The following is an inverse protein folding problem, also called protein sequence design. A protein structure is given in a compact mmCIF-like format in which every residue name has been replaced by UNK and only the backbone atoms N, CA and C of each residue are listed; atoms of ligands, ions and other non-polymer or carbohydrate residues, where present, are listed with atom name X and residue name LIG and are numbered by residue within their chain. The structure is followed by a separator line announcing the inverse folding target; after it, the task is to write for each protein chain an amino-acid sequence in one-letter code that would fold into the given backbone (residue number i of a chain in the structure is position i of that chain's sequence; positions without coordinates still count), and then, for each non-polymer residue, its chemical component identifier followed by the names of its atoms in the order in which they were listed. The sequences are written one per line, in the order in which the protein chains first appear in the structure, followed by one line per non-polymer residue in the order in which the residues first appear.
data_IF_712308522325
#
_entry.id   IF_712308522325
#
_cell.length_a   1.000
_cell.length_b   1.000
_cell.length_c   1.000
_cell.angle_alpha   90.00
_cell.angle_beta   90.00
_cell.angle_gamma   90.00
#
_symmetry.space_group_name_H-M   'P 1'
#
loop_
_entity.id
_entity.type
_entity.pdbx_description
1 polymer ?
#
# COMPACT_ATOMS: atom_id res chain seq x y z
N UNK A 1 34.40 -0.92 0.70
CA UNK A 1 33.73 0.45 0.87
C UNK A 1 32.25 0.71 1.47
N UNK A 2 32.11 2.09 2.00
CA UNK A 2 31.28 2.04 3.35
C UNK A 2 29.63 1.99 2.65
N UNK A 3 29.59 1.97 1.41
CA UNK A 3 28.36 2.16 0.42
C UNK A 3 27.75 0.99 0.62
N UNK A 4 28.56 -0.04 0.79
CA UNK A 4 28.11 -1.65 0.75
C UNK A 4 27.77 -1.64 2.06
N UNK A 5 28.22 -1.28 3.51
CA UNK A 5 27.92 -1.54 4.77
C UNK A 5 26.42 -1.22 4.45
N UNK A 6 26.13 0.37 4.49
CA UNK A 6 25.07 0.98 3.88
C UNK A 6 23.68 0.21 3.75
N UNK A 7 23.99 -0.50 2.05
CA UNK A 7 23.29 -0.86 1.68
C UNK A 7 22.71 -1.73 2.25
N UNK A 8 23.70 -3.17 2.54
CA UNK A 8 23.37 -4.01 3.65
C UNK A 8 22.10 -3.74 4.61
N UNK A 9 22.68 -2.98 5.82
CA UNK A 9 21.98 -2.50 6.76
C UNK A 9 20.78 -1.76 6.61
N UNK A 10 20.42 -1.08 5.21
CA UNK A 10 19.40 -0.65 4.92
C UNK A 10 17.95 -1.98 4.55
N UNK A 11 19.06 -2.47 3.62
CA UNK A 11 18.41 -3.96 3.39
C UNK A 11 18.08 -4.71 4.24
N UNK A 12 17.82 -4.88 5.51
CA UNK A 12 18.22 -5.48 6.55
C UNK A 12 16.65 -4.59 7.45
N UNK A 13 16.99 -3.31 7.90
CA UNK A 13 16.58 -2.16 8.38
C UNK A 13 15.92 -0.82 7.40
N UNK A 14 15.43 -0.49 6.67
CA UNK A 14 14.86 0.21 5.93
C UNK A 14 14.26 1.58 6.93
N UNK A 15 13.67 1.13 8.12
CA UNK A 15 13.57 2.40 8.60
C UNK A 15 14.58 3.14 9.23
N UNK A 16 15.59 2.57 9.41
CA UNK A 16 16.96 3.19 10.39
C UNK A 16 16.87 4.43 9.06
N UNK A 17 16.92 4.41 7.67
CA UNK A 17 16.69 5.66 6.96
C UNK A 17 15.81 7.19 7.52
N UNK A 18 15.04 6.57 8.22
CA UNK A 18 13.38 7.94 8.68
C UNK A 18 14.28 8.13 10.43
N UNK A 19 15.07 7.36 11.00
CA UNK A 19 15.22 7.72 12.90
C UNK A 19 16.12 9.22 12.64
N UNK A 20 15.72 9.65 13.08
CA UNK A 20 16.26 11.29 13.48
C UNK A 20 16.96 10.91 14.91
N UNK A 21 18.17 11.42 14.74
CA UNK A 21 18.81 11.85 16.42
C UNK A 21 18.45 12.96 17.48
N UNK A 22 19.16 13.20 18.23
CA UNK A 22 18.70 14.20 19.52
C UNK A 22 18.94 15.92 18.33
N UNK A 23 19.12 15.95 17.59
CA UNK A 23 19.36 17.08 16.62
C UNK A 23 18.70 17.13 15.64
N UNK A 24 17.37 15.83 15.34
CA UNK A 24 16.04 15.88 14.26
C UNK A 24 17.23 15.67 13.29
N UNK A 25 18.26 14.94 12.68
CA UNK A 25 19.25 14.67 11.90
C UNK A 25 18.79 13.56 11.51
N UNK A 26 18.15 13.29 10.35
CA UNK A 26 18.02 11.97 9.59
C UNK A 26 19.32 11.41 8.74
N UNK A 27 19.66 10.37 8.75
CA UNK A 27 21.49 10.07 8.07
C UNK A 27 21.91 10.47 6.55
N UNK A 28 20.97 11.05 5.71
CA UNK A 28 20.96 11.84 4.74
C UNK A 28 21.70 13.04 5.14
N UNK A 29 21.28 14.12 6.14
CA UNK A 29 21.75 15.01 6.29
C UNK A 29 23.39 15.14 7.22
N UNK A 30 23.80 13.47 7.77
CA UNK A 30 25.14 13.23 7.73
C UNK A 30 25.62 12.90 6.65
N UNK A 31 25.51 12.46 5.58
CA UNK A 31 25.58 11.77 4.26
C UNK A 31 25.87 13.20 3.35
N UNK A 32 25.21 14.59 4.02
CA UNK A 32 25.85 15.53 3.32
C UNK A 32 26.36 16.30 3.81
N UNK A 33 26.27 16.18 5.34
CA UNK A 33 27.62 17.17 6.18
C UNK A 33 28.90 16.92 5.86
N UNK A 34 28.66 15.84 5.77
CA UNK A 34 30.40 14.89 5.78
C UNK A 34 30.84 14.82 4.15
N UNK A 35 30.06 15.28 3.17
CA UNK A 35 30.56 14.33 2.31
C UNK A 35 30.81 13.29 1.48
N UNK A 36 29.74 12.35 2.02
CA UNK A 36 29.81 11.06 1.85
C UNK A 36 29.82 10.77 0.65
N UNK A 37 29.98 9.67 -0.30
CA UNK A 37 29.67 9.49 -1.60
C UNK A 37 28.68 9.34 -2.11
N UNK A 38 28.80 10.21 -3.62
CA UNK A 38 27.21 9.74 -4.24
C UNK A 38 25.77 8.94 -4.13
N UNK A 39 26.76 7.68 -4.13
CA UNK A 39 26.37 6.66 -4.15
C UNK A 39 25.36 6.14 -2.65
N UNK A 40 25.91 6.70 -1.34
CA UNK A 40 25.50 6.54 -0.22
C UNK A 40 24.77 7.45 -0.15
N UNK A 41 24.37 8.67 -0.52
CA UNK A 41 23.36 9.68 -0.97
C UNK A 41 22.37 8.94 -1.38
N UNK A 42 22.56 8.62 -2.54
CA UNK A 42 21.63 8.32 -3.39
C UNK A 42 20.84 6.79 -2.90
N UNK A 43 21.64 6.13 -1.95
CA UNK A 43 21.05 4.62 -0.96
C UNK A 43 19.74 5.32 -0.25
N UNK A 44 20.45 6.20 0.55
CA UNK A 44 19.60 6.86 1.32
C UNK A 44 18.24 7.20 1.34
N UNK A 45 18.33 8.35 0.10
CA UNK A 45 17.26 8.63 -0.49
C UNK A 45 16.15 8.20 -0.85
N UNK A 46 16.70 6.87 -1.91
CA UNK A 46 15.95 5.80 -2.45
C UNK A 46 15.49 4.65 -1.44
N UNK A 47 15.59 4.93 -0.27
CA UNK A 47 15.09 3.96 0.69
C UNK A 47 13.85 4.93 1.34
N UNK A 48 14.36 6.27 1.91
CA UNK A 48 13.22 7.39 2.13
C UNK A 48 13.48 8.60 1.38
N UNK A 49 12.68 8.80 0.44
CA UNK A 49 12.41 9.52 -0.49
C UNK A 49 11.71 10.91 -0.05
N UNK A 50 11.07 10.81 1.12
CA UNK A 50 10.43 11.89 1.75
C UNK A 50 11.64 12.51 2.75
N UNK A 51 12.89 12.02 2.56
CA UNK A 51 13.97 12.48 3.74
C UNK A 51 14.45 14.08 3.73
N UNK A 52 14.24 14.02 1.46
CA UNK A 52 14.89 15.28 1.29
C UNK A 52 13.94 16.91 1.41
N UNK A 53 12.70 16.60 2.32
CA UNK A 53 11.84 17.66 2.63
C UNK A 53 11.92 17.33 3.97
N UNK A 54 12.34 16.82 4.85
CA UNK A 54 12.76 16.50 6.32
C UNK A 54 13.52 17.96 6.84
N UNK A 55 13.07 18.31 7.57
CA UNK A 55 14.66 19.17 8.18
C UNK A 55 14.71 19.27 9.01
N UNK A 56 15.84 19.46 9.71
CA UNK A 56 16.67 19.25 11.15
C UNK A 56 16.09 20.25 12.17
N UNK A 57 16.62 20.07 13.05
CA UNK A 57 16.37 20.88 14.57
C UNK A 57 16.88 22.22 14.18
N UNK A 58 18.15 22.52 12.98
CA UNK A 58 17.81 23.94 12.89
C UNK A 58 17.43 24.72 11.59
N UNK A 59 16.25 23.68 11.36
CA UNK A 59 15.31 23.64 10.27
C UNK A 59 15.81 23.72 9.01
N UNK A 60 16.63 23.23 8.67
CA UNK A 60 17.49 22.77 7.27
C UNK A 60 16.96 22.04 6.38
N UNK A 61 16.62 21.13 5.44
CA UNK A 61 16.84 20.17 4.92
C UNK A 61 18.10 19.77 4.19
N UNK A 62 18.36 18.53 3.71
CA UNK A 62 19.30 18.17 3.29
C UNK A 62 20.48 19.08 2.48
N UNK A 63 19.08 18.92 1.57
CA UNK A 63 19.38 20.13 0.64
C UNK A 63 19.91 21.21 0.75
N UNK A 64 19.54 22.00 2.00
CA UNK A 64 19.64 23.43 2.51
C UNK A 64 21.05 23.21 3.21
N UNK A 65 21.43 22.06 4.27
CA UNK A 65 22.02 21.99 4.80
C UNK A 65 23.60 21.80 3.74
N UNK A 66 23.52 20.90 2.95
CA UNK A 66 24.55 21.31 1.79
C UNK A 66 24.99 22.34 1.49
N UNK A 67 24.25 23.11 0.97
CA UNK A 67 24.36 24.16 0.20
C UNK A 67 24.94 25.28 1.62
N UNK A 68 24.75 25.43 2.67
CA UNK A 68 25.32 26.21 2.99
C UNK A 68 26.64 26.25 4.24
N UNK A 69 27.39 25.03 3.55
CA UNK A 69 28.39 24.25 4.33
C UNK A 69 29.38 25.00 3.26
N UNK A 70 29.24 25.92 2.07
CA UNK A 70 29.75 26.32 1.04
C UNK A 70 31.42 25.41 0.57
N UNK A 71 31.46 24.08 0.44
CA UNK A 71 32.38 23.37 0.72
C UNK A 71 32.57 22.68 -1.09
N UNK A 72 33.29 22.96 -1.72
CA UNK A 72 33.37 22.27 -3.29
C UNK A 72 32.96 20.82 -3.13
N UNK A 73 33.57 20.32 -2.23
CA UNK A 73 33.41 18.82 -2.31
C UNK A 73 31.83 18.16 -2.90
N UNK A 74 30.74 19.08 -1.65
CA UNK A 74 29.74 19.14 -2.30
C UNK A 74 28.92 18.81 -3.31
N UNK A 75 29.36 19.75 -4.57
CA UNK A 75 28.82 20.08 -5.86
C UNK A 75 28.17 18.59 -5.88
N UNK A 76 29.09 17.73 -6.02
CA UNK A 76 28.22 16.20 -6.82
C UNK A 76 26.81 15.64 -6.09
N UNK A 77 26.92 16.14 -4.56
CA UNK A 77 26.00 15.44 -3.38
C UNK A 77 24.75 16.88 -3.87
N UNK A 78 25.22 18.01 -3.95
CA UNK A 78 23.82 19.48 -4.03
C UNK A 78 23.42 18.71 -5.58
N UNK A 79 24.07 18.13 -6.66
CA UNK A 79 23.57 18.29 -8.01
C UNK A 79 22.55 16.94 -7.39
N UNK A 80 23.03 16.05 -7.15
CA UNK A 80 22.04 14.62 -6.70
C UNK A 80 21.11 15.42 -5.70
N UNK A 81 21.01 15.95 -4.68
CA UNK A 81 19.72 16.14 -4.12
C UNK A 81 19.02 17.03 -5.19
N UNK A 82 19.52 18.20 -5.64
CA UNK A 82 18.99 19.12 -6.66
C UNK A 82 18.13 18.32 -7.51
N UNK A 83 18.95 17.27 -8.27
CA UNK A 83 18.00 16.61 -9.74
C UNK A 83 16.88 15.67 -8.79
N UNK A 84 17.24 15.07 -7.67
CA UNK A 84 16.43 14.32 -6.82
C UNK A 84 15.01 15.02 -6.18
N UNK A 85 15.08 15.89 -6.23
CA UNK A 85 14.23 17.02 -5.49
C UNK A 85 13.34 17.93 -6.83
N UNK A 86 13.85 17.78 -7.84
CA UNK A 86 12.93 18.39 -9.47
C UNK A 86 12.13 17.08 -9.64
N UNK A 87 12.82 16.00 -9.49
CA UNK A 87 12.08 14.83 -9.82
C UNK A 87 10.78 14.67 -9.27
N UNK A 88 11.34 14.59 -7.66
CA UNK A 88 9.72 14.26 -6.62
C UNK A 88 8.55 15.55 -6.76
N UNK A 89 9.07 16.75 -6.73
CA UNK A 89 8.97 17.60 -7.06
C UNK A 89 7.47 17.71 -8.43
N UNK A 90 8.30 17.21 -9.51
CA UNK A 90 7.37 16.66 -10.46
C UNK A 90 6.05 15.59 -10.33
N UNK A 91 6.46 14.89 -9.74
CA UNK A 91 6.26 13.39 -9.55
C UNK A 91 4.45 13.83 -8.28
N UNK A 92 5.06 15.05 -7.22
CA UNK A 92 3.59 15.80 -6.45
C UNK A 92 2.82 15.79 -7.42
N UNK A 93 3.06 16.43 -8.65
CA UNK A 93 1.84 16.91 -9.50
C UNK A 93 1.40 15.92 -10.39
N UNK A 94 1.91 14.71 -10.33
CA UNK A 94 0.99 13.75 -11.03
C UNK A 94 0.69 12.59 -10.81
N UNK A 95 1.40 12.04 -9.22
CA UNK A 95 0.94 10.68 -8.95
C UNK A 95 0.53 10.53 -7.51
N UNK A 96 0.69 12.01 -6.45
CA UNK A 96 0.54 11.45 -4.99
C UNK A 96 -1.16 11.15 -4.65
N UNK A 97 -1.59 9.57 -4.60
CA UNK A 97 -2.70 8.58 -3.94
C UNK A 97 -3.84 8.98 -4.71
N UNK A 98 -4.63 9.75 -5.51
CA UNK A 98 -5.51 10.13 -5.79
C UNK A 98 -6.09 9.03 -7.03
N UNK A 99 -5.17 9.20 -8.16
CA UNK A 99 -5.37 8.66 -9.40
C UNK A 99 -6.04 7.49 -9.27
N UNK A 100 -5.73 6.25 -8.83
CA UNK A 100 -6.67 5.03 -8.38
C UNK A 100 -7.34 4.93 -7.89
N UNK A 101 -7.71 5.80 -6.65
CA UNK A 101 -8.68 6.11 -6.02
C UNK A 101 -9.74 6.89 -6.80
N UNK A 102 -9.47 7.79 -8.04
CA UNK A 102 -10.01 8.55 -8.54
C UNK A 102 -10.75 7.61 -9.96
N UNK A 103 -10.03 6.69 -10.18
CA UNK A 103 -10.55 5.69 -10.81
C UNK A 103 -11.70 4.77 -10.39
N UNK A 104 -11.16 4.47 -9.14
CA UNK A 104 -12.39 4.06 -8.08
C UNK A 104 -13.52 4.64 -7.67
N UNK A 105 -13.47 5.97 -7.99
CA UNK A 105 -14.15 6.61 -7.35
C UNK A 105 -15.60 7.06 -9.12
N UNK A 106 -14.81 7.15 -9.77
CA UNK A 106 -15.48 7.20 -11.05
C UNK A 106 -15.96 5.65 -11.17
N UNK A 107 -15.51 4.87 -11.36
CA UNK A 107 -16.44 3.35 -11.50
C UNK A 107 -17.62 3.08 -10.53
N UNK A 108 -17.38 3.65 -9.29
CA UNK A 108 -18.71 3.52 -8.61
C UNK A 108 -19.49 4.58 -8.80
N UNK A 109 -19.41 5.68 -9.31
CA UNK A 109 -20.08 6.91 -9.83
C UNK A 109 -20.87 6.35 -10.33
N UNK A 110 -20.24 5.52 -11.83
CA UNK A 110 -21.34 5.19 -12.82
C UNK A 110 -22.03 4.00 -12.17
N UNK A 111 -21.60 2.72 -11.47
CA UNK A 111 -22.65 2.19 -10.38
C UNK A 111 -23.83 2.46 -9.81
N UNK A 112 -23.01 3.82 -9.08
CA UNK A 112 -24.37 4.54 -8.55
C UNK A 112 -25.15 4.59 -9.28
N UNK A 113 -25.08 5.57 -10.72
CA UNK A 113 -25.68 6.13 -11.88
C UNK A 113 -26.88 4.43 -12.34
N UNK A 114 -26.09 3.96 -12.29
CA UNK A 114 -26.98 2.50 -12.33
C UNK A 114 -27.95 2.32 -11.91
N UNK A 115 -27.57 2.08 -10.80
CA UNK A 115 -28.40 1.43 -9.84
C UNK A 115 -29.47 2.43 -9.16
N UNK A 116 -29.81 3.79 -9.55
CA UNK A 116 -30.80 4.66 -9.47
C UNK A 116 -31.28 4.76 -10.45
N UNK A 117 -31.22 4.24 -11.86
CA UNK A 117 -31.85 3.98 -13.43
C UNK A 117 -32.71 3.11 -12.95
N UNK A 118 -32.25 1.36 -12.42
CA UNK A 118 -32.79 0.72 -12.06
C UNK A 118 -33.45 0.78 -10.86
N UNK A 119 -33.56 1.67 -9.79
CA UNK A 119 -34.46 1.92 -8.53
C UNK A 119 -35.74 2.52 -9.44
N UNK A 120 -35.79 3.38 -10.47
CA UNK A 120 -36.67 4.23 -11.05
C UNK A 120 -37.37 3.54 -11.66
N UNK A 121 -36.82 2.09 -12.84
CA UNK A 121 -37.89 1.69 -13.47
C UNK A 121 -38.27 0.25 -12.42
N UNK A 122 -38.28 0.33 -11.54
CA UNK A 122 -38.51 -0.50 -10.29
C UNK A 122 -39.70 0.20 -9.86
N UNK A 123 -40.18 1.40 -9.40
CA UNK A 123 -41.10 2.35 -8.97
C UNK A 123 -41.68 2.41 -10.33
N UNK A 124 -41.36 2.99 -11.88
CA UNK A 124 -42.37 2.50 -12.66
C UNK A 124 -43.56 1.38 -12.35
N UNK A 125 -42.64 0.41 -12.54
CA UNK A 125 -43.25 -1.31 -12.24
C UNK A 125 -43.92 -1.64 -11.32
N UNK A 126 -43.53 -0.70 -10.25
CA UNK A 126 -44.69 -0.69 -9.43
C UNK A 126 -45.83 0.16 -9.89
N UNK A 127 -46.23 1.02 -9.83
CA UNK A 127 -47.17 1.83 -10.11
C UNK A 127 -47.86 1.45 -11.29
N UNK A 128 -47.12 0.50 -12.29
CA UNK A 128 -48.10 -0.57 -13.27
C UNK A 128 -49.42 -0.98 -12.76
N UNK A 129 -48.35 -1.77 -11.65
CA UNK A 129 -49.09 -2.98 -11.16
C UNK A 129 -50.07 -2.46 -10.20
N UNK A 130 -49.43 -1.64 -9.83
CA UNK A 130 -50.76 -0.79 -8.47
C UNK A 130 -52.22 -0.43 -9.42
N UNK A 131 -51.68 0.41 -10.27
CA UNK A 131 -52.97 1.54 -11.16
C UNK A 131 -53.62 0.11 -11.93
N UNK A 132 -52.94 -1.03 -12.53
CA UNK A 132 -53.63 -1.74 -13.64
C UNK A 132 -54.58 -2.94 -12.51
N UNK A 133 -54.10 -3.42 -11.72
CA UNK A 133 -54.79 -4.22 -10.99
C UNK A 133 -55.92 -3.71 -9.99
N UNK A 134 -56.44 -2.40 -10.25
CA UNK A 134 -57.72 -1.69 -10.40
C UNK A 134 -58.78 -1.56 -11.58
N UNK A 135 -57.76 -1.89 -12.66
CA UNK A 135 -58.56 -1.86 -14.02
C UNK A 135 -58.92 -3.00 -14.97
N UNK A 136 -57.80 -3.69 -14.94
CA UNK A 136 -57.52 -4.83 -16.27
C UNK A 136 -58.87 -6.07 -15.73
N UNK A 137 -59.24 -6.30 -17.15
CA UNK A 137 -60.03 -7.59 -16.76
C UNK A 137 -59.26 -8.69 -16.77
N UNK A 138 -58.30 -9.35 -17.25
CA UNK A 138 -57.12 -10.28 -17.74
C UNK A 138 -56.42 -10.23 -16.70
N UNK A 139 -55.89 -10.41 -15.53
CA UNK A 139 -54.76 -10.75 -14.61
C UNK A 139 -53.88 -11.59 -15.46
N UNK A 140 -53.99 -12.67 -16.38
CA UNK A 140 -52.45 -12.90 -17.13
C UNK A 140 -51.91 -12.15 -17.77
N UNK A 141 -52.35 -11.53 -18.75
CA UNK A 141 -51.59 -10.45 -19.67
C UNK A 141 -50.66 -9.21 -18.97
N UNK A 142 -51.45 -9.15 -17.71
CA UNK A 142 -50.70 -8.18 -16.59
C UNK A 142 -49.21 -8.84 -16.08
N UNK A 143 -49.10 -9.61 -16.37
CA UNK A 143 -47.85 -11.04 -15.45
C UNK A 143 -47.29 -11.19 -16.37
N UNK A 144 -48.24 -11.32 -17.82
CA UNK A 144 -46.52 -11.25 -19.16
C UNK A 144 -46.15 -10.06 -19.43
N UNK A 145 -46.82 -9.23 -19.25
CA UNK A 145 -46.16 -8.05 -19.97
C UNK A 145 -45.23 -7.47 -18.75
N UNK A 146 -45.80 -7.50 -17.06
CA UNK A 146 -44.17 -7.16 -16.26
C UNK A 146 -43.12 -8.07 -16.02
N UNK A 147 -43.60 -9.60 -16.41
CA UNK A 147 -42.54 -10.69 -16.90
C UNK A 147 -41.50 -10.20 -17.76
N UNK A 148 -42.04 -9.46 -18.93
CA UNK A 148 -40.71 -9.11 -20.43
C UNK A 148 -40.39 -8.25 -19.84
N UNK A 149 -40.94 -7.34 -18.73
CA UNK A 149 -39.85 -5.90 -18.35
C UNK A 149 -39.11 -5.91 -17.18
N UNK A 150 -39.25 -7.20 -16.47
CA UNK A 150 -38.27 -7.88 -15.42
C UNK A 150 -37.54 -8.32 -15.96
N UNK A 151 -37.79 -9.38 -17.30
CA UNK A 151 -36.27 -10.25 -17.76
C UNK A 151 -35.57 -8.63 -18.63
N UNK A 152 -36.10 -7.57 -18.72
CA UNK A 152 -35.38 -6.70 -19.46
C UNK A 152 -34.63 -5.72 -18.71
N UNK A 153 -35.14 -5.66 -16.98
CA UNK A 153 -34.04 -5.32 -16.21
C UNK A 153 -32.37 -5.54 -16.08
N UNK A 154 -31.63 -4.99 -16.89
CA UNK A 154 -30.18 -5.41 -17.61
C UNK A 154 -29.33 -4.69 -16.19
N UNK A 155 -28.30 -6.02 -15.49
CA UNK A 155 -27.73 -5.62 -14.78
C UNK A 155 -26.41 -5.15 -15.52
N UNK A 156 -26.04 -4.01 -15.19
CA UNK A 156 -24.39 -3.80 -16.23
C UNK A 156 -23.50 -4.32 -15.92
N UNK A 157 -23.25 -5.40 -16.97
CA UNK A 157 -22.28 -6.33 -16.94
C UNK A 157 -20.78 -6.45 -16.51
N UNK A 158 -20.07 -4.78 -16.22
CA UNK A 158 -18.82 -4.53 -15.63
C UNK A 158 -18.60 -5.16 -14.56
N UNK A 159 -19.12 -6.50 -13.84
CA UNK A 159 -18.61 -7.05 -13.26
C UNK A 159 -17.34 -8.27 -13.35
N UNK A 160 -17.10 -8.09 -14.13
CA UNK A 160 -16.55 -9.68 -14.89
C UNK A 160 -14.65 -8.83 -15.05
N UNK A 161 -14.17 -7.68 -15.11
CA UNK A 161 -12.72 -7.83 -14.61
C UNK A 161 -11.96 -8.26 -13.76
N UNK A 162 -11.64 -9.19 -14.10
CA UNK A 162 -10.37 -9.85 -13.20
C UNK A 162 -9.27 -8.98 -12.96
N UNK A 163 -8.56 -7.99 -11.94
CA UNK A 163 -7.89 -7.92 -11.89
C UNK A 163 -7.10 -8.98 -10.74
N UNK A 164 -6.21 -9.93 -11.45
CA UNK A 164 -5.47 -11.51 -11.38
C UNK A 164 -4.41 -10.19 -10.78
N UNK A 165 -4.60 -10.48 -9.36
CA UNK A 165 -3.14 -10.04 -8.91
C UNK A 165 -2.24 -11.30 -8.37
N UNK A 166 -1.53 -11.95 -8.73
CA UNK A 166 -0.83 -13.03 -9.42
C UNK A 166 0.31 -13.07 -7.98
N UNK A 167 -0.38 -13.27 -6.94
CA UNK A 167 0.06 -13.64 -5.68
C UNK A 167 0.84 -14.85 -5.71
N UNK A 168 1.84 -16.00 -6.45
CA UNK A 168 2.38 -17.43 -5.89
C UNK A 168 2.87 -17.40 -4.51
N UNK A 169 1.90 -17.56 -3.89
CA UNK A 169 2.34 -18.17 -2.54
C UNK A 169 2.76 -20.21 -2.83
N UNK A 170 4.07 -20.85 -3.18
CA UNK A 170 4.26 -22.01 -3.37
C UNK A 170 4.71 -22.32 -1.77
N UNK A 171 3.24 -22.94 -0.78
CA UNK A 171 3.85 -23.88 0.27
C UNK A 171 4.14 -25.29 -0.50
N UNK A 172 4.93 -25.89 -0.61
CA UNK A 172 5.17 -27.31 -0.72
C UNK A 172 6.03 -27.53 0.90
N UNK A 173 5.16 -28.72 1.43
CA UNK A 173 5.62 -29.44 2.44
C UNK A 173 5.96 -30.42 1.91
N UNK A 174 7.39 -30.85 1.65
CA UNK A 174 7.55 -32.30 1.89
C UNK A 174 7.86 -33.60 3.03
N UNK A 175 7.73 -34.49 3.23
CA UNK A 175 8.28 -35.00 4.54
C UNK A 175 9.41 -35.85 3.93
N UNK A 176 10.52 -35.97 4.83
CA UNK A 176 11.55 -36.66 5.19
C UNK A 176 11.67 -36.94 6.78
N UNK A 177 11.14 -38.11 6.94
CA UNK A 177 11.76 -38.53 7.75
C UNK A 177 13.08 -38.71 8.76
N UNK A 178 13.92 -38.88 9.10
CA UNK A 178 15.04 -39.13 9.98
C UNK A 178 14.93 -40.26 11.67
N UNK A 179 14.95 -41.12 10.90
CA UNK A 179 14.84 -42.10 12.61
C UNK A 179 16.76 -42.20 12.45
N UNK A 180 16.67 -42.16 13.98
CA UNK A 180 17.64 -42.58 14.32
C UNK A 180 17.48 -42.30 16.32
N UNK A 181 17.10 -43.62 16.94
CA UNK A 181 18.36 -44.39 17.46
C UNK A 181 18.71 -44.42 18.32
N UNK A 182 18.07 -44.52 19.40
CA UNK A 182 18.75 -43.92 21.03
C UNK A 182 17.93 -44.95 21.66
N UNK A 183 18.23 -45.83 22.30
CA UNK A 183 17.74 -47.24 23.51
C UNK A 183 18.32 -46.62 24.33
N UNK A 184 18.17 -46.65 25.94
CA UNK A 184 18.49 -46.69 27.28
C UNK A 184 17.81 -45.23 28.03
N UNK A 185 17.51 -45.52 29.16
CA UNK A 185 17.32 -46.75 30.09
C UNK A 185 16.61 -46.01 31.75
N UNK A 186 15.58 -46.19 31.57
CA UNK A 186 15.05 -46.70 33.48
C UNK A 186 14.76 -45.16 34.13
N UNK A 187 13.47 -45.37 34.66
CA UNK A 187 12.80 -45.04 35.73
C UNK A 187 13.70 -44.83 36.86
N UNK A 188 13.61 -44.08 37.50
CA UNK A 188 13.09 -43.93 39.28
C UNK A 188 12.69 -42.52 39.72
N UNK A 189 11.57 -42.12 39.97
CA UNK A 189 10.62 -42.23 41.27
C UNK A 189 11.42 -40.98 42.79
N UNK A 190 10.81 -40.80 42.80
CA UNK A 190 9.69 -39.81 44.37
C UNK A 190 11.08 -39.04 45.19
N UNK A 191 10.19 -37.75 45.72
CA UNK A 191 11.11 -36.80 47.15
C UNK A 191 10.33 -35.80 47.00
N UNK A 192 9.68 -35.04 47.28
CA UNK A 192 9.29 -34.55 48.53
C UNK A 192 9.40 -32.77 49.10
N UNK A 193 8.37 -32.33 49.40
CA UNK A 193 8.49 -31.25 50.05
C UNK A 193 9.11 -30.50 50.61
N UNK A 194 9.44 -29.22 50.81
CA UNK A 194 9.28 -28.01 51.89
C UNK A 194 10.51 -27.18 52.06
N UNK A 195 9.18 -25.98 52.10
CA UNK A 195 10.09 -24.39 53.27
C UNK A 195 11.00 -24.08 53.05
N UNK A 196 10.87 -22.72 53.26
CA UNK A 196 11.29 -21.75 53.99
C UNK A 196 13.17 -21.58 54.40
N UNK A 197 13.36 -20.34 54.05
CA UNK A 197 13.52 -19.06 54.48
C UNK A 197 14.02 -18.02 53.57
#
# INVERSE_FOLDING_TARGET
SSERIIRTLLRVYPRAAQIKDDQDKLPVHYACQNGASVNVVSVLLSTYPESINVKNGFGFTPLAEAKALENPKMDPIIEVLTKFKAQQDKHAATTGENAILDAKIKTLNSRIVALEGLVSNIMELGNELKGSARKVKDPFVLIERIGDRLANLDVPASASESVTGSSQRSNSSSLKEKKSGGVFGRRSRSGIRGSSK
#
